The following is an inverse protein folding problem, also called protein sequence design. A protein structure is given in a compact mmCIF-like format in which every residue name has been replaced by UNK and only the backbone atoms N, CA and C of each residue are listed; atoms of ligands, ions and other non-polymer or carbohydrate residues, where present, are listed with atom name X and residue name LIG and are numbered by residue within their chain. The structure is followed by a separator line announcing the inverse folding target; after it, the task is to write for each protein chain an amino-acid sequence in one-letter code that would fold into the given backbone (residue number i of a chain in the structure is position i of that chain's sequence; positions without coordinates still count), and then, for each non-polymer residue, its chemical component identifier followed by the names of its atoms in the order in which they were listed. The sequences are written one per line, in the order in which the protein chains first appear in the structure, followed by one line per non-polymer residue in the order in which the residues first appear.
data_IF_788958944987
#
_entry.id   IF_788958944987
#
_cell.length_a   1.000
_cell.length_b   1.000
_cell.length_c   1.000
_cell.angle_alpha   90.00
_cell.angle_beta   90.00
_cell.angle_gamma   90.00
#
_symmetry.space_group_name_H-M   'P 1'
#
loop_
_entity.id
_entity.type
_entity.pdbx_description
1 polymer ?
#
# COMPACT_ATOMS: atom_id res chain seq x y z
N UNK A 1 -10.03 11.29 16.68
CA UNK A 1 -9.62 10.71 16.18
C UNK A 1 -10.44 9.86 15.60
N UNK A 2 -10.92 9.96 14.17
CA UNK A 2 -12.20 9.36 13.22
C UNK A 2 -11.15 7.98 12.85
N UNK A 3 -11.70 6.40 13.08
CA UNK A 3 -11.47 5.32 12.38
C UNK A 3 -11.62 5.31 10.93
N UNK A 4 -11.19 5.27 9.88
CA UNK A 4 -11.78 5.26 8.13
C UNK A 4 -11.66 3.88 8.36
N UNK A 5 -12.93 3.74 8.08
CA UNK A 5 -13.90 2.07 7.69
C UNK A 5 -14.20 1.43 6.15
N UNK A 6 -14.02 0.87 5.64
CA UNK A 6 -14.37 0.06 4.16
C UNK A 6 -15.60 -0.94 4.76
N UNK A 7 -16.00 -1.00 3.47
CA UNK A 7 -17.20 -2.46 3.68
C UNK A 7 -16.15 -3.71 3.63
N UNK A 8 -16.75 -4.65 4.35
CA UNK A 8 -16.51 -5.94 3.98
C UNK A 8 -16.60 -7.43 3.64
N UNK A 9 -16.23 -8.14 2.95
CA UNK A 9 -17.02 -9.44 2.30
C UNK A 9 -16.38 -10.59 2.54
N UNK A 10 -17.09 -11.79 2.80
CA UNK A 10 -16.47 -13.09 3.05
C UNK A 10 -17.24 -14.31 2.61
N UNK A 11 -15.99 -15.11 2.31
CA UNK A 11 -17.28 -16.37 1.23
C UNK A 11 -16.20 -16.84 1.10
N UNK A 12 -16.53 -17.35 -0.18
CA UNK A 12 -15.46 -18.61 -1.27
C UNK A 12 -15.56 -18.26 -2.64
N UNK A 13 -14.87 -18.57 -3.08
CA UNK A 13 -13.91 -18.24 -4.74
C UNK A 13 -15.13 -19.64 -5.42
N UNK A 14 -16.18 -19.36 -5.72
CA UNK A 14 -16.67 -20.19 -6.63
C UNK A 14 -16.15 -20.65 -8.32
N UNK A 15 -15.60 -19.68 -8.58
CA UNK A 15 -14.95 -19.91 -10.32
C UNK A 15 -13.43 -19.95 -9.84
N UNK A 16 -12.92 -20.50 -11.22
CA UNK A 16 -10.99 -19.64 -11.11
C UNK A 16 -11.33 -18.57 -11.86
N UNK A 17 -10.22 -18.02 -10.64
CA UNK A 17 -10.12 -16.39 -11.00
C UNK A 17 -9.44 -15.93 -11.92
N UNK A 18 -10.10 -15.10 -13.07
CA UNK A 18 -9.59 -14.73 -14.15
C UNK A 18 -8.92 -13.43 -14.41
N UNK A 19 -7.95 -13.78 -14.55
CA UNK A 19 -6.85 -12.27 -15.00
C UNK A 19 -6.90 -11.84 -16.08
N UNK A 20 -7.14 -10.50 -16.13
CA UNK A 20 -7.43 -9.74 -17.90
C UNK A 20 -6.63 -8.21 -17.16
N UNK A 21 -6.78 -7.91 -18.98
CA UNK A 21 -6.45 -6.42 -18.53
C UNK A 21 -6.71 -5.60 -19.27
N UNK A 22 -7.03 -4.57 -18.61
CA UNK A 22 -7.81 -3.43 -19.43
C UNK A 22 -7.37 -2.55 -20.45
N UNK A 23 -8.12 -2.03 -20.83
CA UNK A 23 -7.28 -0.91 -22.52
C UNK A 23 -5.87 -0.03 -21.85
N UNK A 24 -6.36 0.28 -21.01
CA UNK A 24 -5.04 0.90 -20.33
C UNK A 24 -4.20 0.11 -20.01
N UNK A 25 -4.10 -1.04 -19.91
CA UNK A 25 -2.93 -2.09 -19.61
C UNK A 25 -2.84 -2.44 -18.20
N UNK A 26 -4.11 -2.24 -17.01
CA UNK A 26 -4.01 -2.45 -15.52
C UNK A 26 -4.64 -3.66 -15.70
N UNK A 27 -3.85 -4.84 -14.84
CA UNK A 27 -4.51 -6.17 -14.50
C UNK A 27 -6.23 -5.61 -14.03
N UNK A 28 -6.81 -6.41 -14.50
CA UNK A 28 -7.87 -6.75 -13.62
C UNK A 28 -8.04 -8.50 -13.27
N UNK A 29 -8.83 -8.90 -12.11
CA UNK A 29 -8.98 -9.78 -11.30
C UNK A 29 -10.52 -10.26 -11.42
N UNK A 30 -11.21 -11.29 -11.86
CA UNK A 30 -12.63 -11.58 -11.85
C UNK A 30 -12.57 -13.06 -11.19
N UNK A 31 -13.63 -13.11 -10.11
CA UNK A 31 -13.93 -14.56 -9.68
C UNK A 31 -15.51 -14.04 -9.80
N UNK A 32 -16.42 -15.20 -9.49
CA UNK A 32 -17.34 -15.34 -9.19
C UNK A 32 -17.14 -16.11 -7.61
N UNK A 33 -17.96 -15.38 -6.48
CA UNK A 33 -18.20 -15.60 -5.15
C UNK A 33 -19.42 -16.19 -4.78
N UNK A 34 -19.28 -17.16 -3.82
CA UNK A 34 -20.54 -17.27 -2.25
C UNK A 34 -20.20 -17.09 -1.67
N UNK A 35 -21.53 -16.67 -0.90
CA UNK A 35 -21.73 -15.56 0.72
C UNK A 35 -22.39 -17.44 0.91
N UNK A 36 -21.84 -18.27 2.54
CA UNK A 36 -22.42 -19.05 2.74
C UNK A 36 -23.85 -18.04 3.65
N UNK A 37 -25.14 -18.71 3.20
CA UNK A 37 -26.45 -18.36 4.24
C UNK A 37 -26.89 -18.99 5.18
N UNK A 38 -26.99 -18.68 6.50
CA UNK A 38 -27.64 -19.98 7.81
C UNK A 38 -28.79 -18.81 8.16
N UNK A 39 -29.66 -19.62 8.67
CA UNK A 39 -30.66 -19.12 9.21
C UNK A 39 -30.85 -19.87 10.73
N UNK A 40 -30.87 -19.11 11.73
CA UNK A 40 -30.78 -19.38 13.10
C UNK A 40 -32.15 -19.92 13.41
N UNK A 41 -32.46 -21.28 13.85
CA UNK A 41 -33.91 -21.27 14.03
C UNK A 41 -33.93 -21.52 15.85
N UNK A 42 -35.42 -21.96 16.31
CA UNK A 42 -36.21 -20.88 17.49
C UNK A 42 -35.50 -22.45 18.28
N UNK A 43 -34.73 -23.72 18.03
CA UNK A 43 -34.02 -24.82 18.38
C UNK A 43 -32.83 -24.75 19.43
N UNK A 44 -32.27 -23.34 18.50
CA UNK A 44 -30.98 -23.03 18.96
C UNK A 44 -29.95 -23.48 18.05
N UNK A 45 -30.19 -24.31 16.73
CA UNK A 45 -29.15 -24.63 15.44
C UNK A 45 -29.37 -24.02 14.38
N UNK A 46 -28.34 -24.20 13.76
CA UNK A 46 -28.05 -23.68 12.46
C UNK A 46 -28.91 -24.33 11.31
N UNK A 47 -29.18 -23.85 10.13
CA UNK A 47 -29.82 -24.47 9.14
C UNK A 47 -29.11 -23.89 8.07
N UNK A 48 -28.04 -24.66 7.00
CA UNK A 48 -27.32 -23.93 6.30
C UNK A 48 -28.53 -23.85 4.74
N UNK A 49 -28.23 -22.67 4.22
CA UNK A 49 -28.76 -22.26 3.18
C UNK A 49 -28.18 -22.01 2.09
N UNK A 50 -28.87 -22.03 0.82
CA UNK A 50 -28.27 -22.01 -0.85
C UNK A 50 -27.29 -20.67 -0.56
N UNK A 51 -25.95 -21.33 -0.65
CA UNK A 51 -25.37 -19.60 -0.84
C UNK A 51 -26.04 -18.78 -1.90
N UNK A 52 -25.51 -17.64 -1.29
CA UNK A 52 -25.88 -16.24 -2.75
C UNK A 52 -24.49 -15.78 -2.88
N UNK A 53 -24.86 -15.47 -4.55
CA UNK A 53 -23.66 -15.59 -5.67
C UNK A 53 -23.39 -14.16 -6.32
N UNK A 54 -22.27 -13.55 -6.00
CA UNK A 54 -22.21 -12.19 -6.25
C UNK A 54 -20.61 -11.97 -7.49
N UNK A 55 -20.51 -11.14 -7.67
CA UNK A 55 -19.18 -11.25 -8.49
C UNK A 55 -18.11 -9.86 -7.57
N UNK A 56 -16.84 -10.98 -7.70
CA UNK A 56 -15.47 -10.12 -6.97
C UNK A 56 -14.91 -9.70 -8.40
N UNK A 57 -14.56 -8.02 -8.43
CA UNK A 57 -13.66 -7.79 -9.22
C UNK A 57 -12.03 -7.10 -8.23
N UNK A 58 -10.92 -7.00 -8.81
CA UNK A 58 -9.70 -6.23 -8.48
C UNK A 58 -8.83 -5.66 -9.20
N UNK A 59 -8.66 -4.67 -9.19
CA UNK A 59 -7.62 -3.67 -10.50
C UNK A 59 -5.62 -4.48 -9.62
N UNK A 60 -5.33 -3.74 -10.61
CA UNK A 60 -3.80 -3.72 -10.58
C UNK A 60 -2.54 -4.73 -9.90
N UNK A 61 -1.85 -4.16 -8.98
CA UNK A 61 -0.82 -4.91 -8.72
C UNK A 61 -1.73 -6.16 -7.77
N UNK A 62 -2.89 -5.71 -6.68
CA UNK A 62 -3.48 -6.75 -6.32
C UNK A 62 -4.37 -7.74 -7.02
N UNK A 63 -4.56 -7.05 -8.41
CA UNK A 63 -5.06 -8.64 -8.86
C UNK A 63 -4.77 -9.60 -9.17
N UNK A 64 -3.03 -9.12 -9.36
CA UNK A 64 -2.04 -10.06 -10.12
C UNK A 64 -1.86 -10.93 -8.71
N UNK A 65 -1.39 -10.31 -7.51
CA UNK A 65 -1.01 -10.83 -6.39
C UNK A 65 -2.36 -11.78 -6.06
N UNK A 66 -3.39 -11.43 -6.22
CA UNK A 66 -5.03 -12.46 -5.78
C UNK A 66 -4.79 -13.46 -6.70
N UNK A 67 -4.84 -13.35 -8.02
CA UNK A 67 -4.67 -14.58 -8.87
C UNK A 67 -3.40 -15.32 -9.11
N UNK A 68 -2.31 -14.81 -8.56
CA UNK A 68 -1.30 -16.14 -8.49
C UNK A 68 -1.67 -16.78 -7.17
N UNK A 69 -2.52 -16.56 -6.04
CA UNK A 69 -2.82 -17.26 -4.63
C UNK A 69 -3.84 -17.63 -4.80
N UNK A 70 -4.98 -17.31 -5.17
CA UNK A 70 -6.05 -17.61 -5.42
C UNK A 70 -7.13 -18.93 -6.22
N UNK A 71 -7.47 -19.59 -5.67
CA UNK A 71 -8.04 -20.87 -6.66
C UNK A 71 -9.83 -21.06 -6.47
N UNK A 72 -10.13 -21.60 -7.02
CA UNK A 72 -12.09 -21.76 -7.15
C UNK A 72 -12.09 -22.59 -5.73
N UNK A 73 -12.95 -22.77 -4.45
CA UNK A 73 -12.88 -23.27 -3.37
C UNK A 73 -12.46 -22.60 -2.40
N UNK A 74 -11.21 -21.39 -2.57
CA UNK A 74 -11.04 -20.94 -1.42
C UNK A 74 -11.71 -20.08 -0.52
N UNK A 75 -11.47 -20.19 1.03
CA UNK A 75 -12.38 -19.34 1.57
C UNK A 75 -11.71 -17.63 2.07
N UNK A 76 -12.02 -16.58 1.76
CA UNK A 76 -11.74 -15.57 2.07
C UNK A 76 -12.33 -14.62 2.40
N UNK A 77 -11.70 -13.07 2.89
CA UNK A 77 -11.91 -12.34 3.70
C UNK A 77 -11.59 -11.18 2.88
N UNK A 78 -12.26 -10.24 2.20
CA UNK A 78 -11.91 -9.07 1.32
C UNK A 78 -12.53 -7.68 1.93
N UNK A 79 -11.57 -6.60 1.84
CA UNK A 79 -12.28 -5.17 2.31
C UNK A 79 -12.28 -4.41 0.84
N UNK A 80 -13.34 -3.32 0.75
CA UNK A 80 -13.74 -2.73 -0.84
C UNK A 80 -14.90 -1.96 -0.52
N UNK A 81 -15.52 -2.18 -1.57
CA UNK A 81 -16.66 -1.69 -1.92
C UNK A 81 -17.84 -1.85 -2.99
N UNK A 82 -19.53 -2.03 -2.67
CA UNK A 82 -20.32 -2.56 -3.65
C UNK A 82 -20.25 -1.69 -4.77
N UNK A 83 -20.46 -2.07 -5.87
CA UNK A 83 -21.30 -1.30 -7.21
C UNK A 83 -22.09 -2.01 -8.14
N UNK A 84 -23.07 -1.47 -8.31
CA UNK A 84 -23.68 -1.55 -9.49
C UNK A 84 -23.40 -1.61 -10.74
N UNK A 85 -23.21 -2.19 -11.58
CA UNK A 85 -22.85 -2.17 -13.05
C UNK A 85 -23.88 -2.63 -14.19
N UNK A 86 -23.96 -2.13 -15.19
CA UNK A 86 -25.33 -2.70 -16.00
C UNK A 86 -24.24 -4.34 -16.75
N UNK A 87 -24.87 -5.22 -16.89
CA UNK A 87 -24.18 -6.51 -17.90
C UNK A 87 -24.67 -6.05 -19.46
N UNK A 88 -24.06 -6.84 -19.96
CA UNK A 88 -23.77 -6.95 -21.35
C UNK A 88 -25.29 -7.13 -21.92
N UNK A 89 -26.36 -8.09 -20.90
CA UNK A 89 -27.14 -8.12 -20.97
C UNK A 89 -28.47 -7.30 -20.74
N UNK A 90 -27.79 -5.73 -20.20
CA UNK A 90 -28.46 -4.85 -19.83
C UNK A 90 -29.04 -5.07 -18.31
N UNK A 91 -28.78 -6.41 -17.82
CA UNK A 91 -29.08 -6.14 -16.46
C UNK A 91 -28.21 -5.73 -15.59
N UNK A 92 -29.06 -4.80 -14.06
CA UNK A 92 -28.27 -4.30 -13.64
C UNK A 92 -27.55 -5.55 -12.40
N UNK A 93 -26.72 -5.46 -11.88
CA UNK A 93 -25.46 -6.51 -11.27
C UNK A 93 -24.82 -5.59 -9.95
N UNK A 94 -25.04 -6.34 -9.42
CA UNK A 94 -23.83 -5.73 -8.06
C UNK A 94 -22.92 -6.01 -8.26
N UNK A 95 -21.48 -6.12 -7.86
CA UNK A 95 -20.12 -6.51 -7.58
C UNK A 95 -19.59 -5.75 -6.74
N UNK A 96 -18.60 -6.46 -6.05
CA UNK A 96 -17.87 -6.31 -4.81
C UNK A 96 -16.32 -6.01 -6.06
N UNK A 97 -16.18 -4.62 -5.32
CA UNK A 97 -14.60 -3.83 -5.78
C UNK A 97 -13.49 -3.79 -4.89
N UNK A 98 -13.25 -5.62 -4.50
CA UNK A 98 -11.91 -5.70 -3.49
C UNK A 98 -10.90 -4.63 -3.59
N UNK A 99 -10.39 -4.07 -2.80
CA UNK A 99 -8.79 -3.57 -2.49
C UNK A 99 -7.80 -4.29 -2.26
N UNK A 100 -8.35 -5.08 -1.27
CA UNK A 100 -7.64 -5.47 -0.78
C UNK A 100 -7.71 -7.65 -0.87
N UNK A 101 -7.68 -8.79 -0.47
CA UNK A 101 -8.19 -10.12 -0.41
C UNK A 101 -7.23 -10.94 0.69
N UNK A 102 -7.73 -11.35 1.22
CA UNK A 102 -6.81 -12.65 1.89
C UNK A 102 -7.86 -14.05 2.61
N UNK A 103 -6.99 -15.13 2.55
CA UNK A 103 -7.38 -16.10 2.80
C UNK A 103 -7.92 -16.10 4.36
N UNK A 104 -9.42 -16.71 4.23
CA UNK A 104 -9.86 -16.15 5.60
C UNK A 104 -9.02 -17.80 6.58
N UNK A 105 -8.44 -16.76 7.55
CA UNK A 105 -7.46 -17.39 8.66
C UNK A 105 -9.05 -18.66 9.64
N UNK A 106 -9.88 -17.88 10.36
CA UNK A 106 -10.39 -19.52 10.58
C UNK A 106 -10.69 -20.36 9.93
N UNK A 107 -10.37 -20.80 8.84
CA UNK A 107 -11.07 -22.12 8.32
C UNK A 107 -9.49 -22.41 7.63
N UNK A 108 -8.78 -21.33 7.27
CA UNK A 108 -7.57 -22.00 5.53
C UNK A 108 -6.31 -22.33 6.52
N UNK A 109 -5.64 -23.33 6.60
CA UNK A 109 -4.34 -22.87 6.74
C UNK A 109 -3.52 -22.70 6.04
N UNK A 110 -2.17 -21.75 6.61
CA UNK A 110 -1.37 -21.33 5.90
C UNK A 110 -0.11 -21.10 6.20
N UNK A 111 0.97 -21.26 5.51
CA UNK A 111 2.25 -20.99 5.49
C UNK A 111 2.55 -19.40 5.11
N UNK A 112 3.07 -18.45 6.57
CA UNK A 112 3.35 -17.51 6.05
C UNK A 112 4.86 -17.12 5.99
N UNK A 113 5.48 -16.78 4.61
CA UNK A 113 6.63 -16.41 4.59
C UNK A 113 6.98 -14.68 4.94
N UNK A 114 7.91 -14.77 5.77
CA UNK A 114 8.10 -13.41 6.50
C UNK A 114 9.87 -13.16 6.23
N UNK A 115 9.99 -13.38 4.94
CA UNK A 115 10.97 -12.66 4.12
C UNK A 115 10.71 -11.45 4.27
N UNK A 116 11.64 -10.53 4.76
CA UNK A 116 11.44 -9.17 4.31
C UNK A 116 11.18 -8.35 2.65
N UNK A 117 10.03 -7.99 2.99
CA UNK A 117 9.68 -7.42 0.87
C UNK A 117 10.92 -6.42 0.97
N UNK A 118 12.03 -6.70 0.60
CA UNK A 118 12.59 -5.89 -0.60
C UNK A 118 11.49 -5.15 -1.12
N UNK A 119 11.25 -3.89 -0.44
CA UNK A 119 11.07 -2.48 -1.04
C UNK A 119 12.30 -2.56 -2.17
N UNK A 120 11.96 -2.61 -3.26
CA UNK A 120 12.27 -1.23 -4.52
C UNK A 120 12.41 -0.32 -3.99
N UNK A 121 13.17 0.06 -2.77
CA UNK A 121 13.49 1.62 -2.88
C UNK A 121 14.07 1.77 -3.74
N UNK A 122 14.11 3.22 -4.65
CA UNK A 122 13.63 4.16 -5.94
C UNK A 122 15.68 3.77 -5.22
N UNK A 123 16.42 3.19 -6.23
CA UNK A 123 17.52 3.10 -5.93
C UNK A 123 17.93 4.76 -6.26
N UNK A 124 18.42 4.99 -4.94
CA UNK A 124 18.68 6.78 -4.40
C UNK A 124 19.75 6.58 -5.47
N UNK A 125 20.33 6.72 -6.43
CA UNK A 125 21.41 6.89 -7.57
C UNK A 125 22.76 7.05 -6.49
N UNK A 126 23.31 5.82 -5.88
CA UNK A 126 24.56 6.37 -5.32
C UNK A 126 25.66 6.99 -6.40
N UNK A 127 25.95 6.58 -7.64
CA UNK A 127 26.64 7.42 -8.00
C UNK A 127 26.23 8.84 -7.61
N UNK A 128 24.90 9.75 -7.64
CA UNK A 128 24.90 11.17 -8.05
C UNK A 128 25.00 11.52 -6.37
N UNK A 129 24.87 10.72 -5.20
CA UNK A 129 25.08 11.22 -3.92
C UNK A 129 26.88 11.13 -3.61
N UNK A 130 27.35 10.02 -4.32
CA UNK A 130 29.47 10.08 -4.27
C UNK A 130 29.53 11.44 -5.25
N UNK A 131 28.89 11.59 -6.10
CA UNK A 131 29.32 13.04 -7.53
C UNK A 131 29.05 13.83 -6.75
N UNK A 132 28.17 14.48 -5.48
CA UNK A 132 27.72 15.19 -5.34
C UNK A 132 29.05 15.76 -3.91
N UNK A 133 29.27 14.78 -3.43
CA UNK A 133 30.29 14.55 -2.47
C UNK A 133 31.76 14.55 -2.84
N UNK A 134 32.08 14.32 -3.71
CA UNK A 134 33.36 14.63 -4.50
C UNK A 134 33.09 16.27 -4.84
N UNK A 135 31.92 16.63 -5.29
CA UNK A 135 32.53 17.84 -5.80
C UNK A 135 32.06 18.76 -4.61
N UNK A 136 31.53 18.27 -3.80
CA UNK A 136 31.27 19.30 -2.33
C UNK A 136 33.18 19.34 -1.75
N UNK A 137 33.95 18.26 -1.88
CA UNK A 137 35.11 18.01 -1.81
C UNK A 137 36.14 19.04 -2.29
N UNK A 138 36.01 18.92 -3.65
CA UNK A 138 37.02 19.52 -4.55
C UNK A 138 36.50 21.22 -4.31
N UNK A 139 35.05 21.49 -3.89
CA UNK A 139 34.78 23.44 -3.62
C UNK A 139 35.57 23.22 -2.61
N UNK A 140 35.54 22.64 -1.07
CA UNK A 140 35.70 22.97 0.08
C UNK A 140 37.84 23.16 0.05
N UNK A 141 37.77 21.95 -0.94
CA UNK A 141 40.09 22.44 -1.22
C UNK A 141 40.04 23.55 -2.14
N UNK A 142 39.19 24.17 -2.65
CA UNK A 142 39.29 25.42 -3.43
C UNK A 142 38.98 26.88 -2.85
N UNK A 143 38.63 27.01 -1.73
CA UNK A 143 38.95 27.87 -0.68
C UNK A 143 40.04 27.96 -0.02
N UNK A 144 40.39 28.65 -0.41
CA UNK A 144 41.75 29.05 0.34
C UNK A 144 41.77 29.78 1.69
N UNK A 145 42.61 29.20 2.36
CA UNK A 145 42.49 29.22 3.89
C UNK A 145 42.53 30.71 4.44
N UNK A 146 40.94 30.82 5.23
CA UNK A 146 41.24 32.51 5.43
C UNK A 146 42.20 32.90 6.10
N UNK A 147 42.98 33.86 6.24
CA UNK A 147 44.05 34.59 6.70
C UNK A 147 44.02 34.59 8.17
N UNK A 148 44.61 34.25 9.02
CA UNK A 148 44.74 34.89 10.61
C UNK A 148 43.86 35.67 10.64
N UNK A 149 43.16 36.56 11.25
CA UNK A 149 42.40 37.82 12.08
C UNK A 149 43.94 38.80 12.41
N UNK A 150 44.03 39.82 12.13
CA UNK A 150 45.60 40.56 12.47
C UNK A 150 44.46 40.97 13.75
N UNK A 151 45.26 40.97 15.09
CA UNK A 151 45.05 41.26 16.46
C UNK A 151 45.02 42.88 15.99
N UNK A 152 44.01 43.69 15.98
CA UNK A 152 43.68 44.79 16.43
C UNK A 152 44.70 45.78 17.25
N UNK A 153 45.49 46.51 17.29
CA UNK A 153 46.54 47.73 18.04
C UNK A 153 45.62 48.80 18.76
N UNK A 154 45.36 48.61 19.74
CA UNK A 154 44.18 49.53 20.03
C UNK A 154 45.57 51.01 20.27
N UNK A 155 45.02 52.00 19.75
CA UNK A 155 46.43 53.02 19.79
C UNK A 155 45.95 53.78 21.05
N UNK A 156 46.96 54.39 22.09
CA UNK A 156 46.94 55.24 23.49
C UNK A 156 46.42 56.65 23.10
N UNK A 157 45.62 57.55 23.50
CA UNK A 157 45.68 58.74 23.27
C UNK A 157 45.53 58.84 24.87
N UNK A 158 46.36 59.46 25.29
CA UNK A 158 46.38 60.26 26.96
C UNK A 158 46.66 61.93 26.82
N UNK A 159 46.04 62.25 27.78
CA UNK A 159 45.44 63.62 28.19
C UNK A 159 45.53 63.79 29.55
N UNK A 160 46.19 64.47 29.99
CA UNK A 160 46.34 64.96 31.82
C UNK A 160 45.52 65.87 32.01
N UNK A 161 44.92 66.22 33.01
CA UNK A 161 45.06 66.45 34.31
C UNK A 161 44.31 68.37 33.79
N UNK A 162 44.47 69.26 34.90
CA UNK A 162 44.83 69.26 36.10
C UNK A 162 43.86 70.65 36.80
N UNK A 163 43.58 69.92 38.51
CA UNK A 163 43.81 70.49 39.90
C UNK A 163 42.57 71.95 40.05
N UNK A 164 41.96 71.76 40.77
CA UNK A 164 42.01 71.77 42.55
C UNK A 164 40.97 71.52 43.69
#
# INVERSE_FOLDING_TARGET
MTIRTKESLSGFVASDPELTFTSKGDARLYARIGQPQARFEDDGTFTQLEPTFTDLVMFRKSAQLAHEQFRKGDNFLAEGETRTYTGSDGTERDQFVASRIGHDNNITRYTVDRTPHEREAPQQETPVREQMQQALVEREAQLDPEPPAATASTGTVQRDAVAR
#
